data_IF_209700422184
#
_entry.id   IF_209700422184
#
_cell.length_a   1.000
_cell.length_b   1.000
_cell.length_c   1.000
_cell.angle_alpha   90.00
_cell.angle_beta   90.00
_cell.angle_gamma   90.00
#
_symmetry.space_group_name_H-M   'P 1'
#
loop_
_entity.id
_entity.type
_entity.pdbx_description
1 polymer ?
#
# COMPACT_ATOMS: atom_id res chain seq x y z
N UNK A 1 -1.81 -31.72 6.34
CA UNK A 1 -1.11 -29.87 7.46
C UNK A 1 -1.49 -29.00 6.28
N UNK A 2 -2.27 -28.34 6.11
CA UNK A 2 -1.84 -27.06 5.53
C UNK A 2 -1.53 -25.55 6.24
N UNK A 3 -0.82 -24.82 5.96
CA UNK A 3 -0.71 -23.40 7.00
C UNK A 3 -1.16 -22.47 5.56
N UNK A 4 -1.96 -21.52 6.33
CA UNK A 4 -2.42 -20.11 5.06
C UNK A 4 -1.76 -19.23 5.71
N UNK A 5 -1.80 -17.43 5.07
CA UNK A 5 -2.00 -16.67 5.34
C UNK A 5 -3.18 -16.04 5.06
N UNK A 6 -3.93 -15.22 6.23
CA UNK A 6 -4.92 -14.70 5.55
C UNK A 6 -4.74 -13.01 6.22
N UNK A 7 -4.20 -12.38 4.60
CA UNK A 7 -3.91 -10.99 4.34
C UNK A 7 -5.20 -10.29 3.67
N UNK A 8 -5.70 -9.01 4.81
CA UNK A 8 -7.27 -8.16 3.65
C UNK A 8 -6.52 -7.67 2.32
N UNK A 9 -7.75 -7.77 1.78
CA UNK A 9 -7.17 -7.24 0.61
C UNK A 9 -7.32 -5.58 0.20
N UNK A 10 -7.39 -5.01 1.63
CA UNK A 10 -6.55 -3.59 1.21
C UNK A 10 -5.14 -3.74 2.20
N UNK A 11 -4.67 -4.04 2.45
CA UNK A 11 -3.17 -4.37 3.23
C UNK A 11 -2.10 -3.97 2.60
N UNK A 12 -2.24 -2.97 1.29
CA UNK A 12 -1.04 -2.58 0.18
C UNK A 12 -1.27 -1.30 0.45
N UNK A 13 -0.55 -0.64 1.20
CA UNK A 13 -0.40 0.86 1.61
C UNK A 13 -0.53 1.81 0.34
N UNK A 14 -1.55 2.86 0.67
CA UNK A 14 -1.83 4.09 0.30
C UNK A 14 -2.39 5.14 1.11
N UNK A 15 -1.93 4.54 2.68
CA UNK A 15 -2.74 5.81 3.43
C UNK A 15 -2.70 7.16 3.73
N UNK A 16 -1.13 7.66 3.15
CA UNK A 16 -0.99 8.90 3.35
C UNK A 16 -1.99 10.14 2.31
N UNK A 17 -2.18 9.33 0.93
CA UNK A 17 -2.91 10.37 0.26
C UNK A 17 -4.29 10.35 1.38
N UNK A 18 -5.01 9.62 2.31
CA UNK A 18 -6.38 9.60 2.83
C UNK A 18 -6.71 11.33 3.31
N UNK A 19 -5.65 11.61 4.40
CA UNK A 19 -5.71 12.44 5.07
C UNK A 19 -5.52 13.73 4.14
N UNK A 20 -5.14 13.79 3.04
CA UNK A 20 -4.45 14.83 2.09
C UNK A 20 -5.95 14.98 1.40
N UNK A 21 -6.48 13.83 0.95
CA UNK A 21 -7.74 13.42 -0.45
C UNK A 21 -8.83 14.27 0.91
N UNK A 22 -8.46 14.20 2.16
CA UNK A 22 -9.80 14.13 2.95
C UNK A 22 -9.93 15.59 3.10
N UNK A 23 -8.91 16.71 3.04
CA UNK A 23 -8.79 17.96 3.01
C UNK A 23 -9.32 18.66 1.83
N UNK A 24 -8.79 17.99 0.62
CA UNK A 24 -8.90 18.92 -0.45
C UNK A 24 -10.39 18.56 -1.03
N UNK A 25 -11.07 17.27 -0.41
CA UNK A 25 -12.31 17.01 -0.47
C UNK A 25 -13.22 18.00 0.18
N UNK A 26 -12.92 18.11 1.31
CA UNK A 26 -13.68 18.61 1.94
C UNK A 26 -13.40 20.36 1.54
N UNK A 27 -12.28 20.77 1.08
CA UNK A 27 -12.27 22.53 0.27
C UNK A 27 -13.27 22.29 -0.46
N UNK A 28 -13.23 21.06 -1.65
CA UNK A 28 -14.04 21.36 -2.62
C UNK A 28 -15.63 20.86 -2.49
N UNK A 29 -16.08 20.66 -1.04
CA UNK A 29 -17.35 20.64 -0.56
C UNK A 29 -17.74 21.90 -0.18
N UNK A 30 -16.95 22.80 0.55
CA UNK A 30 -16.86 24.27 0.71
C UNK A 30 -17.22 24.66 0.03
N UNK A 31 -16.37 24.86 -1.14
CA UNK A 31 -16.98 25.58 -2.27
C UNK A 31 -18.01 25.40 -3.39
N UNK A 32 -18.27 24.30 -3.39
CA UNK A 32 -19.72 23.60 -3.84
C UNK A 32 -20.80 24.27 -3.51
N UNK A 33 -20.51 23.85 -1.93
CA UNK A 33 -21.97 24.39 -0.91
C UNK A 33 -21.55 25.86 -1.24
N UNK A 34 -20.86 27.03 -1.15
CA UNK A 34 -21.29 28.38 -1.27
C UNK A 34 -21.47 28.44 -2.69
N UNK A 35 -21.22 27.77 -3.48
CA UNK A 35 -21.41 27.96 -4.91
C UNK A 35 -23.19 28.03 -5.15
N UNK A 36 -23.84 26.94 -4.17
CA UNK A 36 -24.84 26.38 -4.10
C UNK A 36 -26.30 27.39 -3.55
N UNK A 37 -25.23 27.86 -2.18
CA UNK A 37 -26.38 28.90 -1.59
C UNK A 37 -26.16 30.39 -2.32
N UNK A 38 -25.67 30.50 -2.76
CA UNK A 38 -25.19 32.23 -3.80
C UNK A 38 -26.38 31.81 -4.96
N UNK A 39 -26.06 30.63 -5.46
CA UNK A 39 -27.34 30.36 -6.58
C UNK A 39 -28.38 30.14 -6.33
N UNK A 40 -28.84 29.87 -5.23
CA UNK A 40 -30.29 29.83 -4.81
C UNK A 40 -30.44 31.02 -4.37
N UNK A 41 -30.09 31.87 -3.41
CA UNK A 41 -30.58 33.25 -2.82
C UNK A 41 -30.23 34.10 -4.00
N UNK A 42 -29.26 33.92 -5.24
CA UNK A 42 -29.58 34.80 -6.20
C UNK A 42 -31.08 34.10 -7.01
N UNK A 43 -31.11 33.04 -7.28
CA UNK A 43 -32.45 32.69 -7.97
C UNK A 43 -33.92 33.28 -6.91
N UNK A 44 -33.75 33.15 -5.52
CA UNK A 44 -34.81 33.54 -4.83
C UNK A 44 -35.23 34.80 -4.76
N UNK A 45 -33.94 35.73 -4.88
CA UNK A 45 -34.15 37.40 -4.92
C UNK A 45 -34.27 38.11 -5.57
N UNK A 46 -34.59 37.34 -6.81
CA UNK A 46 -35.67 37.47 -7.90
C UNK A 46 -33.92 38.86 -8.98
N UNK A 47 -33.09 38.46 -8.63
CA UNK A 47 -32.04 39.11 -9.34
C UNK A 47 -32.01 40.94 -9.07
N UNK A 48 -31.85 41.37 -7.51
CA UNK A 48 -32.13 43.08 -7.43
C UNK A 48 -30.67 43.69 -6.98
N UNK A 49 -30.27 44.47 -7.56
CA UNK A 49 -29.73 45.12 -6.86
C UNK A 49 -28.12 45.12 -5.89
N UNK A 50 -27.77 44.17 -6.16
CA UNK A 50 -26.65 43.64 -4.97
C UNK A 50 -25.54 43.23 -6.11
N UNK A 51 -25.86 43.05 -7.92
CA UNK A 51 -26.04 42.01 -8.85
C UNK A 51 -24.46 42.11 -8.77
N UNK A 52 -23.78 43.09 -8.59
CA UNK A 52 -22.38 43.23 -9.48
C UNK A 52 -21.35 42.25 -8.09
N UNK A 53 -21.77 42.40 -7.01
CA UNK A 53 -20.71 41.46 -6.00
C UNK A 53 -21.24 40.19 -6.33
N UNK A 54 -22.69 39.87 -6.25
CA UNK A 54 -22.73 38.00 -5.88
C UNK A 54 -22.78 37.27 -7.81
N UNK A 55 -22.30 38.46 -8.51
CA UNK A 55 -22.10 37.51 -9.97
C UNK A 55 -20.55 37.24 -9.82
N UNK A 56 -19.98 38.25 -9.13
CA UNK A 56 -18.45 37.86 -9.23
C UNK A 56 -18.52 37.21 -8.12
N UNK A 57 -18.67 36.48 -7.34
CA UNK A 57 -19.19 35.64 -6.52
C UNK A 57 -19.07 33.93 -6.99
N UNK A 58 -20.08 34.33 -7.88
CA UNK A 58 -20.87 33.12 -8.56
C UNK A 58 -19.22 33.11 -9.71
N UNK A 59 -18.86 33.77 -10.39
CA UNK A 59 -18.16 33.11 -11.17
C UNK A 59 -16.63 32.53 -10.79
N UNK A 60 -16.34 33.44 -9.97
CA UNK A 60 -15.20 33.09 -8.88
C UNK A 60 -15.23 31.64 -8.21
N UNK A 61 -16.67 30.94 -7.46
CA UNK A 61 -16.64 30.38 -6.95
C UNK A 61 -16.99 28.88 -7.54
N UNK A 62 -17.81 29.21 -9.42
CA UNK A 62 -17.77 28.20 -10.42
C UNK A 62 -16.74 28.10 -10.79
N UNK A 63 -15.76 28.85 -11.35
CA UNK A 63 -14.12 28.90 -11.76
C UNK A 63 -13.74 28.05 -10.71
N UNK A 64 -13.49 28.16 -9.85
CA UNK A 64 -12.56 27.38 -8.59
C UNK A 64 -12.80 26.11 -8.53
N UNK A 65 -14.52 25.60 -9.06
CA UNK A 65 -14.94 24.09 -8.57
C UNK A 65 -14.93 23.53 -9.77
N UNK A 66 -14.58 24.20 -11.41
CA UNK A 66 -14.36 23.69 -12.10
C UNK A 66 -12.95 23.24 -12.64
N UNK A 67 -12.05 24.14 -11.61
CA UNK A 67 -10.61 23.66 -11.72
C UNK A 67 -10.55 22.21 -10.18
N UNK A 68 -11.06 22.24 -9.49
CA UNK A 68 -10.83 21.29 -7.85
C UNK A 68 -11.56 20.10 -8.07
N UNK A 69 -12.83 20.43 -9.11
CA UNK A 69 -13.92 18.97 -9.01
C UNK A 69 -12.80 17.89 -9.90
N UNK A 70 -12.57 17.83 -11.23
CA UNK A 70 -11.11 16.96 -11.60
C UNK A 70 -10.42 16.52 -11.12
N UNK A 71 -9.88 17.44 -10.37
CA UNK A 71 -8.19 17.05 -9.54
C UNK A 71 -8.70 15.83 -8.21
N UNK A 72 -9.80 16.57 -7.51
CA UNK A 72 -10.40 15.77 -6.39
C UNK A 72 -11.30 14.07 -6.98
N UNK A 73 -12.07 14.20 -8.11
CA UNK A 73 -12.47 12.98 -8.73
C UNK A 73 -11.49 12.19 -9.29
N UNK A 74 -10.66 12.74 -10.18
CA UNK A 74 -9.69 12.17 -10.38
C UNK A 74 -8.90 11.20 -9.29
N UNK A 75 -8.17 11.37 -8.25
CA UNK A 75 -7.60 11.53 -6.68
C UNK A 75 -8.97 10.42 -6.24
N UNK A 76 -9.38 10.93 -6.11
CA UNK A 76 -11.22 9.64 -5.29
C UNK A 76 -10.85 8.43 -6.07
N UNK A 77 -10.92 8.89 -7.18
CA UNK A 77 -11.22 7.67 -8.76
C UNK A 77 -9.92 6.47 -8.35
N UNK A 78 -8.46 6.78 -8.59
CA UNK A 78 -7.44 6.71 -7.91
C UNK A 78 -7.51 5.51 -6.27
N UNK A 79 -8.12 6.29 -5.85
CA UNK A 79 -7.88 5.86 -3.99
C UNK A 79 -9.20 4.74 -4.29
N UNK A 80 -10.00 5.04 -5.21
CA UNK A 80 -11.00 3.90 -4.80
C UNK A 80 -10.93 2.53 -6.02
N UNK A 81 -9.98 2.69 -6.71
CA UNK A 81 -9.41 1.72 -7.67
C UNK A 81 -7.57 1.56 -7.39
N UNK A 82 -7.26 2.07 -6.46
CA UNK A 82 -5.91 1.53 -5.88
C UNK A 82 -6.33 0.59 -4.48
N UNK A 83 -6.60 -1.13 -4.50
CA UNK A 83 -6.55 -1.51 -3.53
C UNK A 83 -4.95 -2.19 -4.29
N UNK A 84 -4.25 -3.47 -3.32
CA UNK A 84 -4.21 -4.03 -3.95
C UNK A 84 -4.44 -4.79 -5.19
N UNK A 85 -4.16 -4.75 -5.89
CA UNK A 85 -4.41 -5.75 -7.19
C UNK A 85 -3.50 -6.67 -6.72
N UNK A 86 -4.91 -8.02 -6.34
CA UNK A 86 -4.32 -9.34 -6.32
C UNK A 86 -2.83 -9.61 -6.51
N UNK A 87 -2.39 -9.26 -7.83
CA UNK A 87 -1.28 -9.37 -8.51
C UNK A 87 0.09 -9.02 -7.92
N UNK A 88 -0.29 -7.75 -7.12
CA UNK A 88 0.94 -7.19 -6.02
C UNK A 88 1.28 -8.61 -4.99
N UNK A 89 0.04 -9.13 -4.07
CA UNK A 89 0.73 -10.12 -3.35
C UNK A 89 1.57 -11.40 -4.08
N UNK A 90 0.83 -11.43 -4.84
CA UNK A 90 1.18 -12.77 -5.79
C UNK A 90 2.66 -12.53 -6.74
N UNK A 91 2.83 -11.01 -7.31
CA UNK A 91 4.54 -10.30 -7.36
C UNK A 91 5.65 -10.70 -5.96
N UNK A 92 4.84 -10.60 -5.17
CA UNK A 92 5.81 -10.61 -3.39
C UNK A 92 6.05 -11.82 -3.46
N UNK A 93 4.93 -12.24 -3.27
CA UNK A 93 5.11 -14.24 -2.59
C UNK A 93 6.32 -14.64 -3.47
N UNK A 94 5.98 -14.38 -4.94
CA UNK A 94 6.71 -15.16 -5.99
C UNK A 94 8.27 -14.46 -6.28
N UNK A 95 8.60 -13.39 -5.93
CA UNK A 95 9.95 -12.75 -5.28
C UNK A 95 10.52 -13.26 -4.35
N UNK A 96 9.80 -13.03 -3.41
CA UNK A 96 9.98 -14.42 -2.13
C UNK A 96 10.35 -15.62 -2.44
N UNK A 97 9.71 -16.50 -3.23
CA UNK A 97 10.08 -17.63 -3.46
C UNK A 97 11.33 -17.89 -4.01
N UNK A 98 11.96 -17.27 -4.76
CA UNK A 98 12.79 -17.15 -5.79
C UNK A 98 14.20 -16.83 -4.70
N UNK A 99 14.18 -15.68 -4.18
CA UNK A 99 15.05 -15.56 -3.00
C UNK A 99 15.32 -16.14 -1.83
N UNK A 100 14.29 -16.80 -1.53
CA UNK A 100 14.53 -17.53 -0.85
C UNK A 100 15.05 -19.72 -1.32
N UNK A 101 14.76 -19.47 -2.76
CA UNK A 101 15.46 -20.56 -2.85
C UNK A 101 16.89 -20.77 -3.42
N UNK A 102 17.33 -19.32 -4.20
CA UNK A 102 18.72 -18.88 -4.02
C UNK A 102 19.58 -19.01 -3.28
N UNK A 103 18.72 -18.58 -1.89
CA UNK A 103 19.70 -18.05 -0.67
C UNK A 103 19.99 -19.68 0.09
N UNK A 104 19.26 -21.08 -0.57
CA UNK A 104 19.20 -22.09 -0.39
C UNK A 104 18.54 -22.49 1.09
N UNK A 105 17.48 -21.88 1.28
CA UNK A 105 16.25 -22.18 2.42
C UNK A 105 15.25 -22.99 1.93
N UNK A 106 15.00 -22.70 0.45
CA UNK A 106 14.61 -24.08 -0.13
C UNK A 106 15.14 -24.63 -0.82
N UNK A 107 14.88 -25.81 -1.08
CA UNK A 107 15.58 -26.99 -1.63
C UNK A 107 14.78 -27.53 -2.75
N UNK A 108 13.82 -27.50 -2.47
CA UNK A 108 12.70 -28.28 -3.94
C UNK A 108 12.90 -27.66 -4.75
N UNK A 109 13.18 -28.26 -6.29
CA UNK A 109 12.80 -27.44 -7.22
C UNK A 109 11.78 -26.58 -7.39
N UNK A 110 12.30 -25.48 -8.09
CA UNK A 110 11.01 -24.24 -8.55
C UNK A 110 9.80 -24.87 -9.28
N UNK A 111 9.69 -25.99 -10.09
CA UNK A 111 8.77 -26.28 -11.00
C UNK A 111 7.90 -27.32 -9.98
N UNK A 112 8.25 -27.58 -9.05
CA UNK A 112 7.43 -28.33 -8.48
C UNK A 112 6.65 -27.28 -7.24
N UNK A 113 6.58 -26.50 -7.05
CA UNK A 113 6.63 -25.43 -6.06
C UNK A 113 5.65 -24.13 -6.59
N UNK A 114 4.35 -24.09 -6.38
CA UNK A 114 3.31 -23.17 -6.88
C UNK A 114 2.37 -22.65 -5.53
N UNK A 115 3.03 -21.31 -6.11
CA UNK A 115 2.05 -20.72 -5.30
C UNK A 115 0.49 -20.64 -5.35
N UNK A 116 -0.32 -20.52 -4.51
CA UNK A 116 -1.44 -20.72 -4.67
C UNK A 116 -2.05 -19.34 -3.59
N UNK A 117 -3.10 -18.94 -4.70
CA UNK A 117 -4.12 -16.90 -3.51
C UNK A 117 -5.46 -17.65 -4.23
N UNK A 118 -5.59 -17.80 -2.92
CA UNK A 118 -7.41 -17.49 -3.20
C UNK A 118 -8.09 -16.20 -2.49
N UNK A 119 -9.80 -16.04 -2.85
CA UNK A 119 -10.55 -15.31 -2.49
C UNK A 119 -11.33 -15.65 -1.44
N UNK A 120 -11.60 -15.44 -0.57
CA UNK A 120 -12.61 -16.30 0.27
C UNK A 120 -13.96 -15.39 0.13
N UNK A 121 -13.75 -13.96 0.52
CA UNK A 121 -14.49 -12.48 0.05
C UNK A 121 -13.51 -11.58 -0.69
N UNK A 122 -14.02 -10.36 -0.95
CA UNK A 122 -13.56 -9.00 -1.55
C UNK A 122 -13.44 -8.51 -0.59
N UNK A 123 -12.53 -8.67 0.52
CA UNK A 123 -12.22 -8.08 1.43
C UNK A 123 -10.60 -8.76 2.41
N UNK A 124 -10.85 -10.43 2.05
CA UNK A 124 -9.70 -11.34 2.52
C UNK A 124 -9.08 -12.41 1.36
N UNK A 125 -7.84 -12.18 1.39
CA UNK A 125 -6.50 -13.55 0.32
C UNK A 125 -6.18 -14.11 1.26
N UNK A 126 -6.19 -15.53 0.95
CA UNK A 126 -5.25 -16.69 1.66
C UNK A 126 -4.16 -16.85 0.52
N UNK A 127 -3.06 -16.83 0.85
CA UNK A 127 -1.73 -17.22 0.73
C UNK A 127 -1.19 -18.72 0.86
N UNK A 128 -1.01 -19.51 0.17
CA UNK A 128 -0.24 -20.90 0.44
C UNK A 128 0.65 -21.47 -0.67
N UNK A 129 1.70 -22.23 -0.28
CA UNK A 129 2.36 -23.00 -0.95
C UNK A 129 2.06 -24.44 -1.34
N UNK A 130 1.88 -25.23 -2.25
CA UNK A 130 2.23 -26.03 -3.10
C UNK A 130 3.51 -26.61 -3.61
N UNK A 131 3.57 -27.82 -2.96
CA UNK A 131 4.75 -28.77 -3.29
C UNK A 131 5.70 -28.44 -2.41
N UNK A 132 6.85 -28.93 -2.26
CA UNK A 132 8.28 -28.97 -1.00
C UNK A 132 7.43 -29.44 0.36
N UNK A 133 9.03 -29.27 0.84
CA UNK A 133 8.68 -29.96 2.49
C UNK A 133 8.04 -28.83 3.81
N UNK A 134 7.20 -29.69 4.58
CA UNK A 134 6.64 -28.91 5.54
C UNK A 134 7.30 -27.54 6.10
N UNK A 135 8.68 -27.77 6.49
CA UNK A 135 9.13 -26.70 7.10
C UNK A 135 9.34 -25.64 5.83
N UNK A 136 9.98 -26.13 4.80
CA UNK A 136 9.74 -24.87 3.76
C UNK A 136 8.81 -24.39 3.17
N UNK A 137 7.79 -25.07 3.60
CA UNK A 137 6.45 -24.28 3.63
C UNK A 137 5.93 -23.06 4.54
N UNK A 138 6.67 -24.09 6.00
CA UNK A 138 5.90 -22.87 7.16
C UNK A 138 7.41 -21.89 7.21
N UNK A 139 8.48 -21.98 6.42
CA UNK A 139 9.70 -21.18 6.56
C UNK A 139 9.01 -19.95 5.25
N UNK A 140 8.53 -20.40 3.86
CA UNK A 140 7.92 -19.40 2.82
C UNK A 140 6.61 -18.59 3.51
N UNK A 141 5.82 -18.78 4.32
CA UNK A 141 4.67 -18.51 5.10
C UNK A 141 5.26 -17.17 6.16
N UNK A 142 6.40 -17.90 6.82
CA UNK A 142 6.70 -17.19 7.67
C UNK A 142 7.29 -15.68 7.30
N UNK A 143 7.77 -16.24 6.15
CA UNK A 143 8.95 -14.77 5.22
C UNK A 143 7.54 -13.47 4.70
N UNK A 144 6.51 -14.21 3.94
CA UNK A 144 5.20 -13.25 3.19
C UNK A 144 4.86 -13.00 4.76
N UNK A 145 4.60 -13.40 5.48
CA UNK A 145 3.91 -12.91 6.83
C UNK A 145 4.56 -11.74 7.45
N UNK A 146 5.78 -12.31 7.72
CA UNK A 146 7.00 -11.00 7.87
C UNK A 146 6.74 -9.92 7.01
N UNK A 147 6.70 -9.83 5.77
CA UNK A 147 6.76 -8.43 4.73
C UNK A 147 5.50 -8.27 4.82
N UNK A 148 4.48 -8.83 5.08
CA UNK A 148 3.22 -8.00 4.76
C UNK A 148 2.86 -7.53 6.03
N UNK A 149 3.45 -8.03 7.14
CA UNK A 149 3.15 -7.54 8.28
C UNK A 149 3.58 -6.00 8.87
N UNK A 150 2.88 -5.45 10.08
CA UNK A 150 3.45 -4.15 10.22
C UNK A 150 4.97 -3.97 10.53
N UNK A 151 5.51 -3.33 10.32
CA UNK A 151 6.47 -2.73 10.21
C UNK A 151 7.15 -2.93 11.95
N UNK A 152 7.89 -4.06 12.47
CA UNK A 152 9.16 -4.06 13.77
C UNK A 152 10.13 -5.06 14.02
N UNK A 153 10.69 -4.06 13.50
CA UNK A 153 12.50 -3.80 14.37
C UNK A 153 12.70 -4.66 13.13
N UNK A 154 12.66 -4.11 12.16
CA UNK A 154 13.48 -5.25 10.60
C UNK A 154 14.77 -4.91 10.83
N UNK A 155 15.64 -5.41 10.74
CA UNK A 155 17.32 -5.43 10.11
C UNK A 155 17.27 -4.36 8.68
N UNK A 156 16.65 -4.95 7.81
CA UNK A 156 16.90 -4.35 6.71
C UNK A 156 15.43 -3.86 6.35
N UNK A 157 15.35 -2.81 5.27
CA UNK A 157 14.14 -1.90 5.05
C UNK A 157 14.17 -1.91 3.55
N UNK A 158 13.10 -2.07 2.58
CA UNK A 158 13.24 -2.15 1.40
C UNK A 158 12.23 -0.46 1.08
N UNK A 159 12.75 0.32 0.81
CA UNK A 159 12.37 1.60 0.21
C UNK A 159 12.16 1.49 -1.51
N UNK A 160 10.80 2.01 -1.66
CA UNK A 160 10.49 2.08 -3.25
C UNK A 160 11.24 3.28 -3.90
N UNK A 161 11.24 3.21 -4.78
CA UNK A 161 12.01 4.86 -5.89
C UNK A 161 11.20 5.27 -6.34
N UNK A 162 10.67 6.25 -6.68
CA UNK A 162 10.11 6.36 -7.59
C UNK A 162 11.11 7.47 -8.98
N UNK A 163 12.37 7.94 -8.54
CA UNK A 163 13.22 8.64 -8.82
C UNK A 163 14.60 8.03 -8.36
N UNK A 164 15.36 8.72 -7.62
CA UNK A 164 16.64 8.74 -6.07
C UNK A 164 15.83 8.84 -4.67
N UNK A 165 14.68 9.29 -4.93
CA UNK A 165 14.25 9.77 -3.31
C UNK A 165 12.96 8.30 -3.13
N UNK A 166 13.19 7.88 -1.59
CA UNK A 166 12.14 7.17 -0.91
C UNK A 166 10.82 7.51 -1.29
N UNK A 167 9.94 6.76 -2.51
CA UNK A 167 8.33 7.21 -2.69
C UNK A 167 7.60 7.14 -1.15
N UNK A 168 7.12 8.31 -1.37
CA UNK A 168 6.46 8.64 0.38
C UNK A 168 5.20 7.53 0.68
N UNK A 169 6.07 6.56 1.52
CA UNK A 169 4.97 5.92 2.05
C UNK A 169 5.14 4.29 1.61
N UNK A 170 5.87 4.05 0.83
CA UNK A 170 5.97 2.68 0.76
C UNK A 170 7.75 2.26 0.97
N UNK A 171 6.97 1.43 2.39
CA UNK A 171 8.50 0.73 2.77
C UNK A 171 8.21 -0.68 2.95
N UNK A 172 8.85 -1.97 2.85
CA UNK A 172 8.69 -3.63 3.45
C UNK A 172 10.13 -3.75 4.16
N UNK A 173 9.67 -4.54 5.12
CA UNK A 173 10.45 -5.26 6.02
C UNK A 173 11.21 -6.46 5.29
N UNK A 174 12.21 -6.41 5.44
CA UNK A 174 12.90 -7.89 4.63
C UNK A 174 12.86 -8.87 5.41
N UNK A 175 12.34 -10.06 5.87
CA UNK A 175 11.91 -11.26 6.63
C UNK A 175 13.19 -11.59 7.10
N UNK A 176 13.16 -11.63 8.29
CA UNK A 176 14.43 -12.31 9.06
C UNK A 176 15.10 -13.19 8.23
N UNK A 177 15.14 -14.33 8.01
CA UNK A 177 15.63 -15.15 7.30
C UNK A 177 16.71 -15.02 6.40
N UNK A 178 16.06 -13.79 5.29
CA UNK A 178 16.81 -13.17 4.01
C UNK A 178 17.61 -12.20 5.07
N UNK A 179 16.85 -11.70 6.11
CA UNK A 179 17.93 -10.16 6.52
C UNK A 179 18.97 -10.92 7.54
N UNK A 180 19.54 -12.21 7.71
CA UNK A 180 20.56 -12.38 8.24
C UNK A 180 22.04 -12.46 7.50
N UNK A 181 21.82 -12.60 6.47
CA UNK A 181 23.04 -12.51 5.45
C UNK A 181 22.70 -11.08 4.40
N UNK A 182 23.74 -10.10 4.49
CA UNK A 182 23.37 -8.94 3.60
C UNK A 182 23.15 -9.42 2.08
N UNK A 183 23.92 -10.74 1.58
CA UNK A 183 23.65 -11.22 0.25
C UNK A 183 22.53 -12.00 0.14
N UNK A 184 21.67 -12.12 0.81
CA UNK A 184 20.22 -12.95 0.80
C UNK A 184 19.40 -11.57 0.44
N UNK A 185 19.90 -10.56 1.53
CA UNK A 185 18.68 -9.05 1.26
C UNK A 185 19.14 -8.63 -0.26
N UNK A 186 20.24 -8.29 -0.35
CA UNK A 186 20.76 -7.84 -1.75
C UNK A 186 20.42 -8.74 -3.00
N UNK A 187 19.97 -9.90 -2.71
CA UNK A 187 19.19 -10.90 -3.97
C UNK A 187 17.70 -10.69 -3.84
N UNK A 188 17.13 -10.15 -2.47
CA UNK A 188 15.51 -10.23 -2.46
C UNK A 188 15.63 -8.88 -3.20
N UNK A 189 16.17 -7.97 -3.09
CA UNK A 189 16.05 -6.87 -3.39
C UNK A 189 15.93 -6.77 -5.33
N UNK A 190 17.43 -7.47 -5.72
CA UNK A 190 17.84 -7.28 -7.39
C UNK A 190 16.50 -8.14 -7.73
N UNK A 191 15.72 -9.19 -7.32
CA UNK A 191 14.36 -10.01 -7.80
C UNK A 191 13.25 -8.75 -8.08
N UNK A 192 13.30 -7.88 -6.90
CA UNK A 192 12.33 -7.09 -6.64
C UNK A 192 12.07 -5.70 -7.98
N UNK A 193 13.60 -5.44 -7.78
CA UNK A 193 13.97 -4.44 -8.98
C UNK A 193 13.36 -4.71 -10.28
N UNK A 194 13.82 -5.92 -10.82
CA UNK A 194 13.27 -6.78 -11.95
C UNK A 194 11.54 -6.89 -12.03
N UNK A 195 11.18 -7.05 -11.15
CA UNK A 195 9.65 -7.41 -11.23
C UNK A 195 8.39 -6.58 -10.55
N UNK A 196 9.20 -5.59 -9.87
CA UNK A 196 8.02 -4.64 -9.36
C UNK A 196 8.55 -2.89 -9.74
N UNK A 197 9.63 -3.03 -9.31
CA UNK A 197 10.53 -1.60 -10.23
C UNK A 197 11.75 -1.15 -8.87
N UNK A 198 12.28 0.33 -9.13
CA UNK A 198 13.32 0.53 -8.12
C UNK A 198 13.05 0.59 -7.46
N UNK A 199 14.14 0.16 -5.86
CA UNK A 199 13.78 -0.05 -4.94
C UNK A 199 15.26 0.11 -3.80
N UNK A 200 15.54 0.70 -3.02
CA UNK A 200 16.74 0.60 -2.08
C UNK A 200 16.69 -0.33 -0.92
N UNK A 201 18.00 -1.26 -0.61
CA UNK A 201 17.71 -1.70 0.62
C UNK A 201 18.65 -0.52 1.66
N UNK A 202 17.58 -0.71 2.93
CA UNK A 202 18.21 0.66 3.85
C UNK A 202 18.42 0.00 5.53
N UNK A 203 19.84 -0.05 5.69
CA UNK A 203 20.47 -0.75 6.97
C UNK A 203 19.79 -0.18 8.28
N UNK A 204 18.99 -0.33 8.98
CA UNK A 204 18.04 0.32 9.82
C UNK A 204 18.87 0.12 11.38
N UNK A 205 19.86 -0.30 11.53
CA UNK A 205 20.62 -0.24 12.83
C UNK A 205 21.53 0.93 12.32
N UNK A 206 22.36 1.76 11.50
CA UNK A 206 22.23 3.00 11.13
C UNK A 206 21.76 4.34 11.68
N UNK A 207 22.42 5.37 12.01
CA UNK A 207 21.33 6.35 12.20
C UNK A 207 20.59 6.94 11.03
N UNK A 208 21.04 7.17 10.24
CA UNK A 208 20.23 7.26 8.62
C UNK A 208 18.79 6.07 8.62
N UNK A 209 19.48 4.83 8.74
CA UNK A 209 18.17 3.94 8.60
C UNK A 209 17.35 3.83 9.87
N UNK A 210 17.77 4.65 10.97
CA UNK A 210 16.34 4.96 12.27
C UNK A 210 15.54 5.66 11.20
N UNK A 211 15.79 6.65 11.48
CA UNK A 211 15.05 7.88 10.83
C UNK A 211 13.72 7.13 9.79
N UNK A 212 14.20 6.36 8.98
CA UNK A 212 13.62 5.69 7.87
C UNK A 212 12.86 4.82 8.58
N UNK A 213 13.32 4.02 9.78
CA UNK A 213 12.37 3.09 10.73
C UNK A 213 10.97 3.55 11.30
N UNK A 214 11.63 4.66 11.81
CA UNK A 214 10.47 5.35 12.47
C UNK A 214 9.03 5.79 11.43
N UNK A 215 9.83 6.11 10.66
CA UNK A 215 8.69 6.79 9.53
C UNK A 215 7.92 5.41 9.14
N UNK A 216 8.95 4.48 9.07
CA UNK A 216 8.21 3.26 8.38
C UNK A 216 6.83 2.67 9.48
N UNK A 217 7.26 2.60 11.09
CA UNK A 217 6.70 2.07 11.80
C UNK A 217 5.34 3.57 11.82
N UNK A 218 5.73 4.59 11.88
CA UNK A 218 4.28 5.64 12.06
C UNK A 218 3.45 5.21 10.92
N UNK A 219 3.70 4.83 9.89
CA UNK A 219 3.14 4.36 8.40
C UNK A 219 2.41 2.91 9.11
N UNK A 220 2.96 1.91 10.04
CA UNK A 220 2.59 0.85 9.82
C UNK A 220 1.60 1.20 10.71
N UNK A 221 1.53 1.51 12.08
CA UNK A 221 0.40 1.46 12.54
C UNK A 221 -0.50 2.77 12.16
N UNK A 222 -0.83 3.19 11.33
CA UNK A 222 -1.65 3.66 10.36
C UNK A 222 -2.34 2.79 10.14
N UNK A 223 -1.53 1.91 9.71
CA UNK A 223 -2.55 0.45 8.74
C UNK A 223 -2.98 -0.29 9.86
N UNK A 224 -2.78 -0.84 11.18
CA UNK A 224 -3.27 -1.42 11.98
C UNK A 224 -4.37 -1.15 12.53
N UNK A 225 -4.43 -0.24 13.05
CA UNK A 225 -5.62 0.51 13.16
C UNK A 225 -6.66 0.38 12.33
N UNK A 226 -6.48 0.14 10.90
CA UNK A 226 -7.45 -0.24 9.63
C UNK A 226 -7.89 -1.89 9.86
N UNK A 227 -6.39 -2.47 9.79
CA UNK A 227 -7.05 -4.09 9.52
C UNK A 227 -5.62 -4.99 9.92
N UNK A 228 -5.90 -6.02 10.10
CA UNK A 228 -5.11 -7.13 11.18
C UNK A 228 -4.75 -8.04 9.95
N UNK A 229 -3.40 -9.06 9.80
CA UNK A 229 -3.05 -9.69 9.11
C UNK A 229 -2.77 -10.94 10.01
N UNK A 230 -3.26 -12.26 9.88
CA UNK A 230 -3.42 -13.40 10.92
C UNK A 230 -3.06 -14.14 10.06
N UNK A 231 -2.42 -15.04 10.69
CA UNK A 231 -1.76 -16.54 10.24
C UNK A 231 -2.49 -17.51 10.80
N UNK A 232 -3.36 -18.92 9.79
CA UNK A 232 -4.11 -19.47 10.39
C UNK A 232 -3.52 -21.14 10.01
N UNK A 233 -3.64 -21.99 10.92
CA UNK A 233 -3.24 -23.44 10.73
C UNK A 233 -4.54 -23.93 10.47
N UNK A 234 -4.78 -24.50 9.38
CA UNK A 234 -6.06 -24.98 8.58
C UNK A 234 -5.61 -26.48 8.84
N UNK A 235 -6.54 -27.52 9.80
CA UNK A 235 -6.32 -28.45 9.91
C UNK A 235 -7.54 -29.27 8.57
N UNK A 236 -7.15 -29.42 7.34
CA UNK A 236 -8.00 -30.23 6.46
C UNK A 236 -7.08 -31.68 6.41
#
# INVERSE_FOLDING_TARGET
MVEEINAPKQSVRSGVGIRYLRKKAMLAGITAGSFLTTFLAYLALGGTSAEGLSVVFLMGSGLANIYLLPITARQIWHYFTSGPEPKSVELIANILLKSLFDSGFIRTPLEQLKIVIKYINSEEITCYLIGGNSHEKATFLDAVHEMLSPVDNPRYLIALLNDRKPRNNEFYTVPKILAKHKSSAENLIAYWEKEIGKARLIFTRTIEGRQYLLQARILSLKMLRQKKIDRQRIWK
#
